data_IF_233219883093
#
_entry.id   IF_233219883093
#
_cell.length_a   1.000
_cell.length_b   1.000
_cell.length_c   1.000
_cell.angle_alpha   90.00
_cell.angle_beta   90.00
_cell.angle_gamma   90.00
#
_symmetry.space_group_name_H-M   'P 1'
#
loop_
_entity.id
_entity.type
_entity.pdbx_description
1 polymer ?
#
# COMPACT_ATOMS: atom_id res chain seq x y z
N UNK A 1 40.05 -6.49 -13.66
CA UNK A 1 39.53 -7.39 -14.28
C UNK A 1 37.93 -8.17 -13.50
N UNK A 2 37.88 -8.32 -12.36
CA UNK A 2 37.09 -9.08 -11.24
C UNK A 2 36.30 -7.94 -10.98
N UNK A 3 36.03 -6.55 -10.90
CA UNK A 3 35.00 -5.27 -10.68
C UNK A 3 34.52 -5.34 -11.68
N UNK A 4 34.42 -5.84 -12.93
CA UNK A 4 32.93 -5.31 -13.79
C UNK A 4 32.19 -6.48 -13.67
N UNK A 5 32.72 -8.00 -13.61
CA UNK A 5 31.88 -8.92 -13.79
C UNK A 5 30.57 -8.39 -12.51
N UNK A 6 30.79 -8.22 -11.58
CA UNK A 6 29.95 -8.28 -10.20
C UNK A 6 28.88 -6.45 -10.65
N UNK A 7 29.36 -5.77 -11.31
CA UNK A 7 28.39 -4.66 -11.83
C UNK A 7 27.59 -5.18 -13.15
N UNK A 8 27.72 -6.18 -13.59
CA UNK A 8 26.42 -6.87 -14.89
C UNK A 8 25.56 -8.00 -13.85
N UNK A 9 26.58 -8.37 -12.20
CA UNK A 9 25.28 -9.62 -11.97
C UNK A 9 23.96 -8.71 -11.21
N UNK A 10 24.21 -7.70 -10.43
CA UNK A 10 23.65 -6.55 -9.89
C UNK A 10 22.50 -6.14 -11.24
N UNK A 11 22.83 -5.94 -12.21
CA UNK A 11 21.77 -4.99 -12.95
C UNK A 11 21.19 -6.49 -13.46
N UNK A 12 21.13 -7.57 -13.14
CA UNK A 12 20.21 -8.12 -13.82
C UNK A 12 18.58 -8.72 -13.26
N UNK A 13 19.14 -8.29 -11.54
CA UNK A 13 18.56 -8.58 -10.57
C UNK A 13 17.41 -7.19 -10.38
N UNK A 14 17.78 -6.46 -10.95
CA UNK A 14 16.35 -5.16 -11.25
C UNK A 14 15.59 -5.04 -12.37
N UNK A 15 15.47 -5.98 -13.33
CA UNK A 15 14.34 -6.16 -14.52
C UNK A 15 13.33 -6.21 -14.06
N UNK A 16 12.31 -5.32 -13.75
CA UNK A 16 10.78 -5.47 -13.59
C UNK A 16 10.39 -6.79 -14.54
N UNK A 17 9.72 -7.34 -13.87
CA UNK A 17 9.13 -8.48 -14.69
C UNK A 17 7.83 -8.46 -15.90
N UNK A 18 7.67 -9.22 -16.38
CA UNK A 18 7.25 -7.95 -17.52
C UNK A 18 5.60 -8.83 -17.38
N UNK A 19 4.90 -8.75 -16.92
CA UNK A 19 3.80 -9.45 -16.30
C UNK A 19 2.49 -8.59 -15.01
N UNK A 20 2.18 -8.30 -15.65
CA UNK A 20 0.38 -7.49 -15.24
C UNK A 20 0.32 -6.19 -16.26
N UNK A 21 0.15 -6.38 -17.49
CA UNK A 21 -0.37 -5.08 -18.53
C UNK A 21 -1.63 -6.26 -18.21
N UNK A 22 -2.59 -5.34 -17.23
CA UNK A 22 -4.14 -5.05 -17.49
C UNK A 22 -4.90 -4.32 -16.76
N UNK A 23 -5.74 -3.33 -16.74
CA UNK A 23 -6.14 -2.24 -16.25
C UNK A 23 -5.73 -1.29 -15.19
N UNK A 24 -5.96 0.03 -16.01
CA UNK A 24 -6.22 1.49 -15.20
C UNK A 24 -4.70 2.08 -14.60
N UNK A 25 -4.13 2.76 -15.84
CA UNK A 25 -3.22 3.70 -15.19
C UNK A 25 -3.95 4.74 -14.27
N UNK A 26 -3.05 4.72 -12.87
CA UNK A 26 -2.74 5.79 -12.12
C UNK A 26 -1.61 6.63 -11.95
N UNK A 27 -1.25 7.72 -12.05
CA UNK A 27 0.21 7.82 -12.22
C UNK A 27 0.84 7.85 -10.91
N UNK A 28 1.84 6.94 -10.61
CA UNK A 28 2.79 6.24 -9.74
C UNK A 28 3.46 7.65 -9.69
N UNK A 29 4.05 8.03 -8.49
CA UNK A 29 4.63 8.86 -8.43
C UNK A 29 6.18 8.88 -9.12
N UNK A 30 6.20 10.15 -10.19
CA UNK A 30 8.01 9.76 -10.64
C UNK A 30 9.55 9.32 -10.16
N UNK A 31 9.11 8.91 -8.75
CA UNK A 31 9.96 8.81 -7.75
C UNK A 31 10.96 7.46 -7.57
N UNK A 32 9.98 6.36 -8.29
CA UNK A 32 10.37 5.50 -8.86
C UNK A 32 11.85 5.59 -10.03
N UNK A 33 11.92 6.48 -10.48
CA UNK A 33 12.86 6.83 -11.41
C UNK A 33 13.84 7.38 -11.24
N UNK A 34 14.16 8.20 -9.76
CA UNK A 34 15.56 8.80 -9.01
C UNK A 34 15.93 8.35 -8.36
N UNK A 35 15.58 6.88 -7.58
CA UNK A 35 16.08 6.19 -6.72
C UNK A 35 17.23 5.36 -7.28
N UNK A 36 17.40 5.12 -8.77
CA UNK A 36 18.83 4.85 -9.56
C UNK A 36 20.00 6.34 -9.48
N UNK A 37 19.50 7.24 -8.97
CA UNK A 37 20.21 8.76 -9.11
C UNK A 37 20.17 9.02 -7.84
N UNK A 38 19.00 8.55 -6.89
CA UNK A 38 20.35 8.67 -5.16
C UNK A 38 21.20 7.67 -5.24
N UNK A 39 21.02 6.71 -5.35
CA UNK A 39 21.94 5.64 -5.55
C UNK A 39 23.32 6.09 -6.08
N UNK A 40 23.65 6.46 -6.92
CA UNK A 40 24.09 7.36 -7.81
C UNK A 40 25.08 8.67 -7.29
N UNK A 41 24.55 9.81 -6.65
CA UNK A 41 24.55 10.38 -6.00
C UNK A 41 25.67 10.15 -4.61
N UNK A 42 24.50 9.16 -3.92
CA UNK A 42 25.33 8.17 -2.75
C UNK A 42 27.20 7.83 -3.16
N UNK A 43 26.86 7.49 -4.79
CA UNK A 43 28.39 6.61 -4.82
C UNK A 43 28.96 7.86 -5.48
N UNK A 44 28.80 9.08 -5.67
CA UNK A 44 29.59 10.16 -5.66
C UNK A 44 30.12 11.15 -4.81
N UNK A 45 29.50 11.18 -3.36
CA UNK A 45 30.26 11.69 -2.07
C UNK A 45 31.39 10.28 -1.32
N UNK A 46 31.70 9.38 -2.33
CA UNK A 46 32.27 8.02 -2.47
C UNK A 46 33.72 8.86 -2.31
N UNK A 47 34.59 9.92 -2.38
CA UNK A 47 35.96 10.73 -2.34
C UNK A 47 36.28 10.93 -1.25
N UNK A 48 35.74 11.35 -0.07
CA UNK A 48 36.25 12.36 1.31
C UNK A 48 36.56 12.32 2.44
N UNK A 49 35.90 10.85 2.81
CA UNK A 49 36.09 10.58 4.28
C UNK A 49 36.16 9.09 4.20
N UNK A 50 37.06 8.39 5.09
CA UNK A 50 37.58 6.85 4.99
C UNK A 50 36.17 5.74 5.92
N UNK A 51 34.92 6.15 5.95
CA UNK A 51 33.89 5.72 6.62
C UNK A 51 32.68 5.25 6.11
N UNK A 52 32.93 4.70 4.55
CA UNK A 52 31.94 3.99 3.55
C UNK A 52 31.08 3.20 4.05
N UNK A 53 31.43 2.10 4.77
CA UNK A 53 30.62 1.02 5.39
C UNK A 53 29.23 1.75 6.15
N UNK A 54 29.70 2.41 6.91
CA UNK A 54 28.64 3.35 7.64
C UNK A 54 27.30 4.08 7.05
N UNK A 55 27.72 4.78 6.63
CA UNK A 55 27.12 5.91 5.20
C UNK A 55 25.99 4.95 4.61
N UNK A 56 26.72 3.60 3.83
CA UNK A 56 25.87 3.15 2.59
C UNK A 56 24.91 1.67 3.61
N UNK A 57 25.07 1.85 5.01
CA UNK A 57 24.19 1.16 5.83
C UNK A 57 23.38 2.00 6.45
N UNK A 58 23.63 3.10 6.51
CA UNK A 58 22.46 3.86 7.17
C UNK A 58 21.81 4.34 5.77
N UNK A 59 22.15 4.96 4.72
CA UNK A 59 21.24 5.25 3.43
C UNK A 59 20.46 3.77 3.06
N UNK A 60 20.95 2.75 3.10
CA UNK A 60 19.89 1.08 2.99
C UNK A 60 19.26 1.18 3.96
N UNK A 61 19.64 1.15 5.07
CA UNK A 61 18.34 1.34 6.00
C UNK A 61 17.80 2.51 6.52
N UNK A 62 17.70 3.77 5.92
CA UNK A 62 16.81 4.63 5.74
C UNK A 62 16.05 4.60 4.35
N UNK A 63 16.24 3.59 3.53
CA UNK A 63 15.92 4.07 2.31
C UNK A 63 14.95 2.89 2.13
N UNK A 64 15.16 1.64 2.84
CA UNK A 64 14.44 0.42 3.51
C UNK A 64 13.23 0.78 4.35
N UNK A 65 13.80 1.84 5.04
CA UNK A 65 12.50 2.38 6.42
C UNK A 65 11.49 3.24 5.92
N UNK A 66 12.17 4.34 4.79
CA UNK A 66 11.43 4.92 4.03
C UNK A 66 10.22 4.49 3.17
N UNK A 67 10.80 3.59 2.54
CA UNK A 67 9.93 2.37 1.94
C UNK A 67 8.76 2.00 2.11
N UNK A 68 9.02 0.90 3.54
CA UNK A 68 8.02 0.90 4.13
C UNK A 68 7.12 1.59 4.86
N UNK A 69 7.27 2.22 5.11
CA UNK A 69 6.83 3.61 6.60
C UNK A 69 5.58 4.04 5.00
N UNK A 70 6.35 4.60 4.26
CA UNK A 70 5.45 4.95 2.82
C UNK A 70 4.56 3.79 2.14
N UNK A 71 4.92 2.73 2.14
CA UNK A 71 4.52 1.66 1.39
C UNK A 71 3.16 1.33 2.98
N UNK A 72 3.09 1.83 3.80
CA UNK A 72 2.03 1.23 5.25
C UNK A 72 1.61 2.57 4.73
N UNK A 73 1.82 3.79 4.89
CA UNK A 73 1.02 4.58 5.05
C UNK A 73 0.03 4.60 3.53
N UNK A 74 0.42 4.17 2.27
CA UNK A 74 -0.19 4.13 1.38
C UNK A 74 -1.21 2.95 1.39
N UNK A 75 -1.42 1.66 1.62
CA UNK A 75 -2.19 0.96 2.05
C UNK A 75 -3.00 1.10 3.21
N UNK A 76 -2.63 2.48 4.44
CA UNK A 76 -3.52 2.40 4.95
C UNK A 76 -4.83 3.84 4.48
N UNK A 77 -4.15 4.49 3.11
CA UNK A 77 -5.18 5.62 2.57
C UNK A 77 -5.68 4.40 1.94
N UNK A 78 -5.49 3.51 1.18
CA UNK A 78 -6.22 2.53 -0.05
C UNK A 78 -7.47 2.17 1.21
N UNK A 79 -6.82 1.56 2.41
CA UNK A 79 -7.93 0.85 3.43
C UNK A 79 -9.16 1.53 3.99
N UNK A 80 -9.11 3.03 4.36
CA UNK A 80 -9.33 4.21 4.15
C UNK A 80 -10.42 4.35 3.80
N UNK A 81 -9.75 4.47 1.94
CA UNK A 81 -11.01 4.15 0.66
C UNK A 81 -12.03 3.36 0.83
N UNK A 82 -11.68 2.24 0.93
CA UNK A 82 -11.98 1.14 0.36
C UNK A 82 -13.71 1.35 1.68
N UNK A 83 -12.97 1.67 3.18
CA UNK A 83 -13.71 1.41 4.30
C UNK A 83 -14.92 2.45 4.07
N UNK A 84 -14.74 3.51 3.17
CA UNK A 84 -15.56 4.91 3.21
C UNK A 84 -16.64 4.58 2.24
N UNK A 85 -16.24 3.39 0.39
CA UNK A 85 -17.31 3.33 -0.03
C UNK A 85 -17.73 2.07 0.55
N UNK A 86 -16.91 1.36 1.49
CA UNK A 86 -18.17 0.35 1.96
C UNK A 86 -19.35 0.85 2.92
N UNK A 87 -18.82 1.74 3.77
CA UNK A 87 -19.47 2.12 4.72
C UNK A 87 -21.01 3.06 3.90
N UNK A 88 -20.56 4.32 2.86
CA UNK A 88 -21.49 4.94 2.14
C UNK A 88 -22.87 3.90 0.78
N UNK A 89 -21.93 2.22 0.31
CA UNK A 89 -22.84 1.93 -0.05
C UNK A 89 -23.49 1.03 0.84
N UNK A 90 -23.21 0.86 2.30
CA UNK A 90 -24.19 -0.09 2.82
C UNK A 90 -25.11 0.91 3.59
N UNK A 91 -25.34 1.97 3.78
CA UNK A 91 -25.96 3.02 4.40
C UNK A 91 -26.75 3.44 2.66
N UNK A 92 -26.45 3.32 1.67
CA UNK A 92 -26.93 3.68 0.54
C UNK A 92 -27.61 2.46 0.53
N UNK A 93 -27.30 1.29 0.15
CA UNK A 93 -28.48 -0.22 0.13
C UNK A 93 -29.53 -0.13 1.70
N UNK A 94 -29.08 0.11 2.48
CA UNK A 94 -30.30 0.59 3.82
C UNK A 94 -31.39 1.39 3.51
N UNK A 95 -31.20 2.40 2.98
CA UNK A 95 -32.09 3.13 2.39
C UNK A 95 -32.88 2.90 1.22
N UNK A 96 -32.35 2.56 0.12
CA UNK A 96 -32.65 1.68 -0.76
C UNK A 96 -34.18 0.84 -0.14
N UNK A 97 -33.55 -0.11 0.57
CA UNK A 97 -34.61 -1.70 1.23
C UNK A 97 -35.49 -0.50 1.78
N UNK A 98 -35.31 0.62 2.46
CA UNK A 98 -36.51 1.26 3.29
C UNK A 98 -37.73 1.84 2.25
N UNK A 99 -37.07 1.68 1.45
CA UNK A 99 -38.05 2.22 0.29
C UNK A 99 -37.71 3.36 -0.35
N UNK A 100 -36.68 4.41 0.25
CA UNK A 100 -36.51 5.78 -0.11
C UNK A 100 -36.35 5.94 -1.75
N UNK A 101 -36.13 7.05 -2.07
CA UNK A 101 -35.93 7.34 -3.51
C UNK A 101 -34.27 7.17 -3.22
N UNK A 102 -33.84 6.87 -4.49
CA UNK A 102 -32.58 6.70 -5.15
C UNK A 102 -31.64 8.30 -4.70
N UNK A 103 -32.67 9.18 -5.15
CA UNK A 103 -31.93 10.52 -4.46
C UNK A 103 -31.95 10.82 -3.39
N UNK A 104 -33.16 10.90 -2.23
CA UNK A 104 -32.99 10.63 -0.96
C UNK A 104 -31.57 9.82 -0.28
N UNK A 105 -32.05 8.59 -0.98
CA UNK A 105 -30.88 7.65 -0.64
C UNK A 105 -29.45 8.06 -0.77
N UNK A 106 -28.75 8.50 -1.75
CA UNK A 106 -27.66 8.95 -2.09
C UNK A 106 -27.51 10.50 -1.29
N UNK A 107 -28.66 11.20 -0.67
CA UNK A 107 -28.18 12.47 -0.29
C UNK A 107 -27.83 11.65 1.42
N UNK A 108 -28.55 10.81 1.88
CA UNK A 108 -28.61 10.58 3.23
C UNK A 108 -27.13 10.01 3.16
N UNK A 109 -27.03 8.94 2.54
CA UNK A 109 -25.52 8.15 2.40
C UNK A 109 -24.30 8.87 2.20
N UNK A 110 -24.46 10.14 1.40
CA UNK A 110 -23.46 11.25 1.75
C UNK A 110 -22.95 11.70 2.79
N UNK A 111 -24.12 12.56 3.52
CA UNK A 111 -24.13 12.49 5.12
C UNK A 111 -23.73 11.62 6.08
N UNK A 112 -23.74 10.73 5.79
CA UNK A 112 -23.24 9.17 6.61
C UNK A 112 -22.36 8.60 6.64
N UNK A 113 -20.88 9.48 5.53
CA UNK A 113 -19.53 8.77 5.21
C UNK A 113 -18.87 9.52 6.74
N UNK A 114 -17.81 8.57 6.69
CA UNK A 114 -17.12 8.28 8.20
C UNK A 114 -16.39 10.01 7.99
N UNK A 115 -15.71 10.66 9.26
CA UNK A 115 -14.95 11.69 8.94
C UNK A 115 -13.27 10.86 8.89
N UNK A 116 -12.87 9.57 9.19
CA UNK A 116 -11.92 9.01 8.72
C UNK A 116 -12.00 8.91 7.15
N UNK A 117 -13.34 9.17 6.38
CA UNK A 117 -12.96 9.27 4.59
C UNK A 117 -12.09 10.48 4.37
N UNK A 118 -11.21 9.61 2.89
CA UNK A 118 -9.86 10.89 2.39
C UNK A 118 -11.40 11.84 1.94
N UNK A 119 -10.67 13.84 1.83
CA UNK A 119 -11.60 14.51 1.45
C UNK A 119 -11.38 14.66 0.28
N UNK A 120 -11.18 14.26 -0.71
CA UNK A 120 -11.51 13.26 -1.61
C UNK A 120 -12.44 12.54 -2.50
N UNK A 121 -12.70 11.81 -1.41
CA UNK A 121 -14.02 10.99 -1.17
C UNK A 121 -15.13 11.68 -1.03
N UNK A 122 -15.05 12.21 -0.21
CA UNK A 122 -15.94 12.55 0.66
C UNK A 122 -16.82 13.96 -0.56
N UNK A 123 -15.60 14.84 -0.80
CA UNK A 123 -16.12 15.89 -2.16
C UNK A 123 -16.89 15.53 -3.26
N UNK A 124 -16.17 14.17 -3.33
CA UNK A 124 -16.61 13.14 -4.78
C UNK A 124 -18.45 13.06 -4.51
N UNK A 125 -18.41 12.74 -3.16
CA UNK A 125 -20.13 12.18 -2.85
C UNK A 125 -20.80 13.00 -2.91
N UNK A 126 -20.10 13.97 -2.09
CA UNK A 126 -20.85 15.52 -1.99
C UNK A 126 -21.49 15.72 -3.30
N UNK A 127 -20.59 15.80 -4.32
CA UNK A 127 -21.17 16.59 -6.09
C UNK A 127 -21.97 15.42 -6.09
N UNK A 128 -22.10 13.95 -6.12
CA UNK A 128 -22.83 13.16 -6.54
C UNK A 128 -24.25 13.33 -5.93
N UNK A 129 -24.52 13.44 -4.70
CA UNK A 129 -25.17 14.11 -3.65
C UNK A 129 -26.43 14.69 -4.29
N UNK A 130 -25.16 16.54 -4.72
CA UNK A 130 -25.68 17.27 -5.15
C UNK A 130 -26.61 17.48 -6.69
N UNK A 131 -25.81 16.55 -7.26
CA UNK A 131 -26.35 16.10 -8.38
C UNK A 131 -27.92 15.37 -8.42
N UNK A 132 -27.99 14.15 -7.85
CA UNK A 132 -28.89 13.37 -7.30
C UNK A 132 -30.14 14.28 -6.98
N UNK A 133 -29.97 15.43 -6.00
CA UNK A 133 -30.90 16.05 -6.02
C UNK A 133 -31.67 17.01 -6.75
N UNK A 134 -31.12 17.45 -7.84
CA UNK A 134 -31.29 18.37 -9.19
C UNK A 134 -31.85 17.57 -10.57
N UNK A 135 -32.11 16.05 -9.59
CA UNK A 135 -32.48 15.04 -11.19
C UNK A 135 -31.83 14.95 -12.24
N UNK A 136 -30.29 15.28 -11.94
CA UNK A 136 -29.31 15.08 -12.80
C UNK A 136 -28.95 13.35 -12.88
N UNK A 137 -28.41 12.79 -13.70
CA UNK A 137 -27.53 11.48 -14.10
C UNK A 137 -26.24 11.51 -12.78
N UNK A 138 -26.76 10.67 -11.65
CA UNK A 138 -25.99 10.56 -10.39
C UNK A 138 -24.78 9.16 -11.42
N UNK A 139 -25.39 8.66 -11.98
CA UNK A 139 -24.76 7.45 -12.82
C UNK A 139 -23.63 8.20 -13.16
N UNK A 140 -23.67 8.71 -14.48
CA UNK A 140 -22.70 9.70 -15.08
C UNK A 140 -21.53 10.84 -14.03
N UNK A 141 -22.20 11.42 -12.72
CA UNK A 141 -21.22 11.97 -12.09
C UNK A 141 -20.56 11.06 -11.38
N UNK A 142 -20.80 9.79 -11.19
CA UNK A 142 -19.61 8.60 -10.44
C UNK A 142 -18.78 8.52 -10.95
N UNK A 143 -18.91 8.45 -12.61
CA UNK A 143 -18.08 8.21 -13.68
C UNK A 143 -17.09 8.96 -13.46
N UNK A 144 -17.64 10.57 -13.77
CA UNK A 144 -16.60 11.93 -13.36
C UNK A 144 -15.16 11.46 -12.21
N UNK A 145 -16.60 11.43 -11.71
CA UNK A 145 -15.46 11.74 -10.08
C UNK A 145 -14.60 10.48 -9.96
N UNK A 146 -15.00 9.53 -10.41
CA UNK A 146 -14.15 8.09 -10.28
C UNK A 146 -12.71 8.60 -10.41
N UNK A 147 -12.06 9.34 -11.13
CA UNK A 147 -10.75 9.58 -11.93
C UNK A 147 -9.84 10.78 -10.64
N UNK A 148 -10.98 11.08 -9.21
CA UNK A 148 -10.48 11.39 -8.28
C UNK A 148 -10.63 10.12 -6.55
N UNK A 149 -12.06 9.28 -7.15
CA UNK A 149 -12.13 8.28 -5.97
C UNK A 149 -12.11 7.03 -6.62
N UNK A 150 -11.26 6.74 -7.20
CA UNK A 150 -11.53 5.33 -8.20
C UNK A 150 -12.65 4.23 -7.77
N UNK A 151 -12.86 4.65 -6.57
CA UNK A 151 -13.65 3.14 -5.52
C UNK A 151 -14.98 3.43 -6.02
N UNK A 152 -15.64 4.81 -6.51
CA UNK A 152 -17.04 5.28 -7.14
C UNK A 152 -17.07 4.63 -8.70
N UNK A 153 -15.97 4.59 -9.15
CA UNK A 153 -16.56 3.54 -10.91
C UNK A 153 -16.59 2.37 -11.03
N UNK A 154 -17.25 1.68 -9.99
CA UNK A 154 -18.03 0.49 -9.78
C UNK A 154 -19.36 0.56 -9.82
N UNK A 155 -19.55 1.34 -8.87
CA UNK A 155 -20.59 1.61 -8.66
C UNK A 155 -21.37 2.70 -9.69
N UNK A 156 -20.74 3.70 -10.15
CA UNK A 156 -21.15 4.46 -11.24
C UNK A 156 -21.41 3.53 -12.67
N UNK A 157 -20.39 2.75 -12.61
CA UNK A 157 -21.03 1.46 -14.15
C UNK A 157 -22.32 0.98 -13.99
N UNK A 158 -22.46 0.33 -12.50
CA UNK A 158 -23.56 -0.59 -11.82
C UNK A 158 -24.51 0.30 -12.26
N UNK A 159 -24.69 1.70 -11.75
CA UNK A 159 -25.63 2.67 -11.90
C UNK A 159 -26.01 2.44 -13.24
N UNK A 160 -24.85 3.05 -14.00
CA UNK A 160 -25.38 3.48 -15.30
C UNK A 160 -26.01 2.20 -16.06
N UNK A 161 -25.51 0.72 -16.07
CA UNK A 161 -26.08 -0.06 -16.54
C UNK A 161 -27.81 -0.01 -15.97
N UNK A 162 -28.07 0.06 -14.96
CA UNK A 162 -29.44 -0.44 -14.32
C UNK A 162 -30.09 1.14 -14.70
N UNK A 163 -29.69 2.33 -14.96
CA UNK A 163 -30.18 3.20 -15.85
C UNK A 163 -30.68 2.64 -17.25
N UNK A 164 -29.76 2.19 -17.77
CA UNK A 164 -30.03 2.10 -19.25
C UNK A 164 -30.80 0.91 -19.81
N UNK A 165 -31.14 -0.08 -18.89
CA UNK A 165 -31.84 -0.82 -19.07
C UNK A 165 -32.99 -1.17 -18.13
N UNK A 166 -33.39 0.07 -17.22
CA UNK A 166 -34.47 0.03 -16.01
C UNK A 166 -34.60 -1.06 -15.36
N UNK A 167 -33.34 -1.42 -14.97
CA UNK A 167 -32.96 -2.31 -13.52
C UNK A 167 -33.50 -2.18 -12.46
N UNK A 168 -34.18 -2.55 -11.10
CA UNK A 168 -34.17 -1.96 -9.87
C UNK A 168 -32.74 -1.47 -9.51
N UNK A 169 -32.20 -0.85 -8.85
CA UNK A 169 -31.08 -0.45 -8.55
C UNK A 169 -30.37 -1.35 -7.17
N UNK A 170 -31.76 -1.07 -6.09
CA UNK A 170 -31.65 -1.84 -4.92
C UNK A 170 -31.05 -3.10 -4.95
N UNK A 171 -31.15 -4.03 -5.69
CA UNK A 171 -30.71 -5.68 -5.90
C UNK A 171 -29.14 -4.99 -6.30
N UNK A 172 -28.81 -4.58 -7.12
CA UNK A 172 -27.69 -4.43 -7.59
C UNK A 172 -26.61 -3.52 -6.55
N UNK A 173 -27.02 -2.76 -6.18
CA UNK A 173 -26.30 -1.75 -5.02
C UNK A 173 -25.99 -3.41 -3.51
N UNK A 174 -27.26 -3.98 -3.49
CA UNK A 174 -27.15 -5.03 -2.23
C UNK A 174 -25.98 -6.18 -3.19
N UNK A 175 -25.72 -6.84 -4.27
CA UNK A 175 -25.41 -7.38 -4.53
C UNK A 175 -23.56 -7.21 -4.68
N UNK A 176 -23.37 -5.68 -5.09
CA UNK A 176 -22.41 -4.91 -4.66
C UNK A 176 -21.93 -4.77 -3.49
N UNK A 177 -22.75 -4.50 -2.22
CA UNK A 177 -22.68 -4.71 -0.35
C UNK A 177 -22.22 -5.91 -0.17
N UNK A 178 -22.73 -6.97 -0.73
CA UNK A 178 -22.33 -8.31 0.05
C UNK A 178 -20.83 -9.13 -0.45
N UNK A 179 -21.05 -8.68 -2.03
CA UNK A 179 -19.41 -8.74 -2.41
C UNK A 179 -18.18 -8.15 -1.39
N UNK A 180 -18.31 -7.26 -1.10
CA UNK A 180 -17.44 -6.28 -0.01
C UNK A 180 -17.00 -6.82 1.24
N UNK A 181 -18.77 -7.67 1.89
CA UNK A 181 -18.92 -7.64 3.19
C UNK A 181 -18.09 -9.59 2.92
N UNK A 182 -18.02 -10.37 1.96
CA UNK A 182 -17.49 -11.15 1.66
C UNK A 182 -15.78 -11.07 1.41
N UNK A 183 -15.52 -9.77 0.92
CA UNK A 183 -13.95 -9.78 0.86
C UNK A 183 -13.53 -9.53 2.08
N UNK A 184 -13.89 -8.94 2.88
CA UNK A 184 -13.75 -8.54 4.13
C UNK A 184 -13.88 -9.32 4.93
N UNK A 185 -14.39 -10.21 5.33
CA UNK A 185 -14.43 -11.50 5.76
C UNK A 185 -13.60 -12.49 5.72
N UNK A 186 -13.55 -12.47 4.19
CA UNK A 186 -12.26 -13.42 4.00
C UNK A 186 -10.65 -12.93 4.02
N UNK A 187 -10.69 -11.14 4.41
CA UNK A 187 -9.20 -10.83 4.48
C UNK A 187 -8.99 -11.38 6.23
N UNK A 188 -10.11 -11.24 6.94
CA UNK A 188 -10.10 -11.23 8.25
C UNK A 188 -9.79 -12.65 8.68
N UNK A 189 -10.11 -13.51 8.16
CA UNK A 189 -9.96 -14.57 8.08
C UNK A 189 -8.75 -15.70 7.95
N UNK A 190 -8.16 -14.82 6.75
CA UNK A 190 -6.35 -14.72 6.53
C UNK A 190 -5.50 -14.24 7.78
N UNK A 191 -6.17 -12.84 7.68
CA UNK A 191 -5.29 -11.97 9.11
C UNK A 191 -5.40 -12.90 10.00
N UNK A 192 -6.07 -13.47 10.76
CA UNK A 192 -6.35 -14.34 11.72
C UNK A 192 -5.59 -15.81 11.91
N UNK A 193 -5.46 -16.12 10.66
CA UNK A 193 -4.76 -17.76 10.21
C UNK A 193 -3.41 -16.92 10.44
N UNK A 194 -2.93 -16.24 9.76
CA UNK A 194 -1.16 -15.50 9.91
C UNK A 194 -0.85 -15.05 11.48
N UNK A 195 -1.51 -15.21 12.29
CA UNK A 195 -1.25 -14.31 13.74
C UNK A 195 -0.30 -15.38 14.91
N UNK A 196 -0.38 -16.86 14.22
CA UNK A 196 0.88 -17.78 14.66
C UNK A 196 2.05 -17.59 14.08
N UNK A 197 1.75 -17.90 12.71
CA UNK A 197 3.77 -17.51 12.05
C UNK A 197 4.08 -16.39 12.19
N UNK A 198 2.99 -15.46 12.64
CA UNK A 198 3.81 -13.74 12.15
C UNK A 198 4.61 -13.59 13.86
N UNK A 199 3.96 -13.84 14.95
CA UNK A 199 4.67 -14.11 16.03
C UNK A 199 5.89 -15.08 16.04
N UNK A 200 6.03 -15.86 15.50
CA UNK A 200 7.78 -16.89 15.44
C UNK A 200 8.58 -15.86 14.73
N UNK A 201 7.78 -15.21 13.63
CA UNK A 201 8.54 -14.15 12.50
C UNK A 201 9.56 -13.32 13.50
N UNK A 202 8.42 -12.08 14.00
CA UNK A 202 8.81 -11.51 15.11
C UNK A 202 9.68 -11.62 16.38
N UNK A 203 9.77 -13.06 17.03
CA UNK A 203 10.89 -13.47 17.75
C UNK A 203 12.30 -13.63 17.13
N UNK A 204 11.85 -14.76 16.21
CA UNK A 204 13.67 -14.74 15.28
C UNK A 204 14.09 -13.33 14.49
N UNK A 205 13.21 -12.15 14.58
CA UNK A 205 13.60 -10.98 13.53
C UNK A 205 14.38 -10.06 14.83
N UNK A 206 13.64 -10.43 16.16
CA UNK A 206 14.29 -9.53 17.29
C UNK A 206 15.63 -10.29 17.96
N UNK A 207 16.06 -11.74 17.33
CA UNK A 207 16.91 -12.17 17.84
C UNK A 207 18.64 -11.56 17.43
N UNK A 208 18.65 -11.00 16.41
CA UNK A 208 20.05 -10.08 16.28
C UNK A 208 19.71 -9.18 17.32
N UNK A 209 18.85 -8.68 17.95
CA UNK A 209 19.37 -7.13 19.27
C UNK A 209 19.69 -7.89 20.17
N UNK A 210 19.03 -9.14 20.31
CA UNK A 210 19.33 -9.76 21.45
C UNK A 210 20.93 -10.25 21.83
N UNK A 211 21.32 -10.48 20.28
CA UNK A 211 22.90 -10.69 20.44
C UNK A 211 23.62 -9.72 20.38
N UNK A 212 23.62 -8.78 19.86
CA UNK A 212 23.90 -7.53 20.05
C UNK A 212 23.86 -6.74 21.57
N UNK A 213 22.58 -7.19 22.52
CA UNK A 213 22.79 -6.91 23.73
C UNK A 213 23.26 -7.31 24.62
N UNK A 214 23.81 -8.70 24.17
CA UNK A 214 24.09 -10.02 25.11
C UNK A 214 25.42 -9.79 24.79
N UNK A 215 26.46 -9.50 23.58
CA UNK A 215 27.62 -8.99 22.88
C UNK A 215 28.16 -8.09 24.22
N UNK A 216 27.24 -7.04 24.11
CA UNK A 216 27.70 -5.41 24.83
C UNK A 216 27.78 -5.43 26.26
N UNK A 217 26.92 -6.93 26.74
CA UNK A 217 27.16 -7.04 28.32
C UNK A 217 28.59 -7.73 28.82
N UNK A 218 28.83 -8.46 27.71
CA UNK A 218 29.89 -9.48 27.87
C UNK A 218 31.42 -8.71 27.59
N UNK A 219 31.23 -7.25 27.72
CA UNK A 219 32.20 -6.34 27.21
C UNK A 219 32.74 -6.29 25.32
N UNK A 220 32.48 -7.12 25.05
CA UNK A 220 33.05 -6.93 23.06
C UNK A 220 32.33 -5.37 22.96
N UNK A 221 33.30 -4.95 22.13
CA UNK A 221 32.58 -3.66 21.67
C UNK A 221 32.02 -4.06 19.71
N UNK A 222 30.91 -4.65 19.57
CA UNK A 222 30.48 -4.46 18.77
C UNK A 222 30.05 -3.57 17.97
N UNK A 223 29.97 -2.20 18.24
CA UNK A 223 29.56 -1.12 17.53
C UNK A 223 30.96 -0.64 16.71
N UNK A 224 32.15 -0.40 17.92
CA UNK A 224 33.54 -0.23 17.33
C UNK A 224 33.62 -1.27 16.67
N UNK A 225 33.42 -2.50 16.40
CA UNK A 225 33.41 -3.65 14.93
C UNK A 225 33.08 -3.00 13.87
N UNK A 226 31.82 -2.71 13.93
CA UNK A 226 30.94 -2.59 13.12
C UNK A 226 31.13 -0.93 12.45
N UNK A 227 31.39 -0.05 13.21
CA UNK A 227 32.05 0.82 13.03
C UNK A 227 33.03 1.79 12.55
N UNK A 228 33.94 0.76 13.08
CA UNK A 228 35.47 0.87 12.77
C UNK A 228 36.04 0.76 11.32
N UNK A 229 35.39 -0.01 10.48
CA UNK A 229 35.80 0.18 9.11
C UNK A 229 36.36 -1.01 9.11
N UNK A 230 36.75 -1.69 7.57
CA UNK A 230 37.49 -3.13 7.44
C UNK A 230 36.59 -4.21 7.79
N UNK A 231 36.86 -5.15 8.04
CA UNK A 231 35.90 -6.89 8.38
C UNK A 231 34.89 -6.33 8.77
N UNK A 232 34.19 -5.17 9.58
CA UNK A 232 33.52 -5.35 10.13
C UNK A 232 31.74 -4.61 9.59
N UNK A 233 32.60 -3.42 8.45
CA UNK A 233 31.96 -3.00 7.44
C UNK A 233 31.27 -4.07 6.88
N UNK A 234 32.31 -5.38 6.22
CA UNK A 234 32.06 -5.68 5.08
C UNK A 234 30.66 -6.83 5.93
N UNK A 235 30.79 -7.45 7.04
CA UNK A 235 29.64 -8.08 7.32
C UNK A 235 28.81 -6.88 8.13
N UNK A 236 28.43 -5.56 8.41
CA UNK A 236 27.61 -4.77 8.50
C UNK A 236 26.52 -4.50 7.04
N UNK A 237 27.19 -4.88 5.79
CA UNK A 237 26.88 -4.58 4.60
C UNK A 237 25.81 -5.69 4.12
N UNK A 238 26.50 -6.81 4.39
CA UNK A 238 25.40 -7.70 3.87
C UNK A 238 24.64 -8.28 5.29
N UNK A 239 24.73 -8.35 6.10
CA UNK A 239 23.77 -8.23 6.92
C UNK A 239 22.73 -7.42 6.73
N UNK A 240 22.79 -5.76 6.61
CA UNK A 240 21.86 -5.57 6.34
C UNK A 240 20.94 -5.46 5.06
N UNK A 241 21.80 -6.30 4.03
CA UNK A 241 21.40 -6.42 2.49
C UNK A 241 20.69 -7.88 2.79
N UNK A 242 21.00 -8.57 3.37
CA UNK A 242 19.92 -10.02 3.63
C UNK A 242 18.81 -9.46 4.60
N UNK A 243 18.59 -8.66 5.31
CA UNK A 243 17.43 -8.44 6.49
C UNK A 243 16.34 -7.39 5.01
N UNK A 244 17.25 -6.43 4.24
CA UNK A 244 16.62 -5.94 3.50
C UNK A 244 15.96 -6.63 2.20
N UNK A 245 16.79 -7.94 2.58
CA UNK A 245 16.33 -9.11 0.98
C UNK A 245 15.33 -9.84 1.58
N UNK A 246 15.05 -9.85 3.04
CA UNK A 246 14.06 -10.74 3.42
C UNK A 246 12.52 -10.16 4.16
N UNK A 247 13.08 -8.77 4.17
CA UNK A 247 12.22 -8.30 4.73
C UNK A 247 10.78 -7.86 2.91
N UNK A 248 11.57 -7.58 2.14
CA UNK A 248 11.14 -7.19 1.12
C UNK A 248 10.25 -8.37 -0.01
N UNK A 249 11.12 -9.89 0.29
CA UNK A 249 10.37 -10.84 -0.02
C UNK A 249 9.27 -11.57 0.92
N UNK A 250 9.18 -11.52 2.29
CA UNK A 250 8.37 -11.64 3.42
C UNK A 250 6.65 -10.72 2.51
N UNK A 251 7.04 -9.54 2.34
CA UNK A 251 5.89 -8.25 2.20
C UNK A 251 5.79 -9.02 0.79
N UNK A 252 6.31 -9.30 -0.24
CA UNK A 252 5.77 -9.75 -1.75
C UNK A 252 5.06 -10.91 -1.25
N UNK A 253 5.41 -11.95 -0.90
CA UNK A 253 4.83 -13.25 -0.15
C UNK A 253 3.25 -12.66 0.21
N UNK A 254 3.02 -12.33 1.50
CA UNK A 254 2.24 -11.59 1.54
C UNK A 254 1.27 -10.99 1.43
N UNK A 255 1.43 -10.14 0.21
CA UNK A 255 0.82 -9.50 -0.34
C UNK A 255 0.44 -10.35 -2.03
N UNK A 256 0.59 -11.24 -1.96
CA UNK A 256 0.48 -12.25 -3.16
C UNK A 256 -0.82 -13.34 -2.15
N UNK A 257 -0.37 -13.39 -0.78
CA UNK A 257 -1.44 -14.36 -0.29
C UNK A 257 -2.89 -13.83 0.01
N UNK A 258 -2.80 -12.20 0.13
CA UNK A 258 -3.74 -10.97 0.47
C UNK A 258 -4.75 -11.21 -0.45
N UNK A 259 -4.32 -11.37 -1.92
CA UNK A 259 -5.38 -11.23 -3.17
C UNK A 259 -5.76 -12.37 -3.62
#
# INVERSE_FOLDING_TARGET
>A
MSSLVLLSMAAAIFLPSPAGRVLVSSPGPRIYLWLPAIVGLGAGSFLIIGKLSVVLAAVIAAGTAAWTLRDIRARASSKRREAAAAAFLGHLSGQLRAGSTIATAVVRAAEEVPESAPAEFSAAVAVVAAQARRGGSAAATLLEESTTAPELAGLGRLWGLADRHGLPLAPLVEQAQSGIDVRVRHRNAISATLQGPQASAITLTLLPVAGIAMGSAMGADPLGLLLGGGLGGVLLVLGLSLVCTGFIWSRKIIGKAAQ
#
